data_IF_570990781685
#
_entry.id   IF_570990781685
#
_cell.length_a   1.000
_cell.length_b   1.000
_cell.length_c   1.000
_cell.angle_alpha   90.00
_cell.angle_beta   90.00
_cell.angle_gamma   90.00
#
_symmetry.space_group_name_H-M   'P 1'
#
loop_
_entity.id
_entity.type
_entity.pdbx_description
1 polymer ?
#
# COMPACT_ATOMS: atom_id res chain seq x y z
N UNK A 1 37.00 -28.09 60.89
CA UNK A 1 36.59 -28.35 59.38
C UNK A 1 35.39 -28.47 58.98
N UNK A 2 35.14 -27.67 57.87
CA UNK A 2 34.21 -27.75 57.06
C UNK A 2 32.79 -26.69 57.90
N UNK A 3 32.18 -26.07 56.82
CA UNK A 3 32.38 -25.98 55.78
C UNK A 3 31.08 -24.50 55.52
N UNK A 4 31.35 -23.51 55.03
CA UNK A 4 30.80 -22.11 54.95
C UNK A 4 30.04 -22.09 53.60
N UNK A 5 28.69 -22.36 53.75
CA UNK A 5 28.03 -22.48 52.21
C UNK A 5 27.73 -21.19 51.96
N UNK A 6 28.46 -20.64 51.15
CA UNK A 6 28.10 -18.86 49.92
C UNK A 6 27.20 -19.52 48.99
N UNK A 7 25.97 -18.73 49.24
CA UNK A 7 25.35 -19.00 48.14
C UNK A 7 25.30 -17.85 47.29
N UNK A 8 25.84 -18.40 45.75
CA UNK A 8 26.11 -17.05 44.79
C UNK A 8 25.07 -16.74 44.20
N UNK A 9 24.54 -15.97 44.19
CA UNK A 9 22.96 -15.41 43.49
C UNK A 9 23.73 -14.88 41.56
N UNK A 10 23.75 -15.88 41.21
CA UNK A 10 23.99 -15.88 39.79
C UNK A 10 22.79 -14.61 38.75
N UNK A 11 23.70 -13.69 38.87
CA UNK A 11 22.68 -12.45 38.03
C UNK A 11 22.58 -12.97 36.36
N UNK A 12 21.73 -13.72 36.00
CA UNK A 12 21.93 -13.83 34.38
C UNK A 12 20.81 -12.52 33.80
N UNK A 13 21.88 -12.07 33.56
CA UNK A 13 21.27 -10.66 32.65
C UNK A 13 21.21 -11.34 31.39
N UNK A 14 19.50 -11.68 31.00
CA UNK A 14 19.02 -11.68 29.52
C UNK A 14 19.29 -10.79 29.39
N UNK A 15 20.86 -10.06 28.28
CA UNK A 15 20.66 -9.43 27.13
C UNK A 15 19.60 -10.37 26.01
N UNK A 16 18.41 -9.90 26.13
CA UNK A 16 17.88 -9.98 25.51
C UNK A 16 18.48 -9.00 23.84
N UNK A 17 19.16 -10.17 23.17
CA UNK A 17 18.89 -9.57 21.64
C UNK A 17 17.83 -9.66 20.96
N UNK A 18 17.48 -8.49 20.68
CA UNK A 18 16.57 -8.25 19.82
C UNK A 18 17.30 -8.23 18.44
N UNK A 19 17.02 -8.83 17.65
CA UNK A 19 17.37 -9.34 16.00
C UNK A 19 17.61 -8.03 15.35
N UNK A 20 18.58 -8.20 15.97
CA UNK A 20 19.55 -7.00 14.32
C UNK A 20 18.39 -6.13 13.48
N UNK A 21 17.95 -5.08 14.25
CA UNK A 21 16.79 -4.33 13.57
C UNK A 21 17.67 -3.09 13.07
N UNK A 22 19.11 -3.13 13.27
CA UNK A 22 19.88 -1.94 12.88
C UNK A 22 20.25 -2.77 11.54
N UNK A 23 20.33 -3.13 10.80
CA UNK A 23 20.73 -4.02 10.10
C UNK A 23 20.18 -4.06 8.98
N UNK A 24 19.05 -4.08 9.15
CA UNK A 24 17.57 -4.20 8.23
C UNK A 24 17.45 -2.48 7.82
N UNK A 25 17.86 -1.69 8.61
CA UNK A 25 17.63 -0.63 8.41
C UNK A 25 18.63 -0.17 7.80
N UNK A 26 19.81 -0.55 7.95
CA UNK A 26 20.99 -0.02 7.10
C UNK A 26 20.92 -0.49 5.86
N UNK A 27 20.96 -1.68 6.25
CA UNK A 27 20.50 -2.21 4.53
C UNK A 27 19.74 -1.73 3.70
N UNK A 28 18.18 -1.20 4.07
CA UNK A 28 17.25 -0.72 3.36
C UNK A 28 17.95 0.65 2.63
N UNK A 29 18.70 1.12 3.55
CA UNK A 29 19.60 3.20 3.17
C UNK A 29 20.52 2.77 2.23
N UNK A 30 20.99 1.69 2.54
CA UNK A 30 22.83 1.52 1.29
C UNK A 30 21.34 1.05 0.00
N UNK A 31 20.38 0.36 0.13
CA UNK A 31 20.01 0.33 -1.10
C UNK A 31 19.05 0.80 -2.15
N UNK A 32 18.65 2.32 -1.06
CA UNK A 32 18.30 3.19 -1.72
C UNK A 32 19.40 4.42 -2.92
N UNK A 33 20.37 3.77 -2.74
CA UNK A 33 21.44 4.82 -3.44
C UNK A 33 21.43 5.90 -3.39
N UNK A 34 21.08 6.47 -3.98
CA UNK A 34 21.32 8.21 -4.52
C UNK A 34 19.89 8.63 -3.98
N UNK A 35 18.84 7.88 -3.26
CA UNK A 35 17.81 8.56 -2.50
C UNK A 35 17.74 8.27 -1.23
N UNK A 36 18.61 8.10 -0.64
CA UNK A 36 19.34 7.50 0.82
C UNK A 36 19.10 8.57 1.90
N UNK A 37 18.84 9.90 1.25
CA UNK A 37 18.82 11.67 1.62
C UNK A 37 17.41 11.33 1.67
N UNK A 38 16.26 10.94 1.29
CA UNK A 38 14.88 11.08 1.18
C UNK A 38 14.40 10.31 2.46
N UNK A 39 14.95 8.85 2.90
CA UNK A 39 14.41 8.00 3.17
C UNK A 39 14.90 8.29 5.23
N UNK A 40 16.44 8.51 4.94
CA UNK A 40 17.01 9.77 6.43
C UNK A 40 15.92 10.39 6.42
N UNK A 41 15.57 11.45 5.77
CA UNK A 41 14.56 13.17 5.90
C UNK A 41 13.72 12.86 6.70
N UNK A 42 12.86 11.24 6.45
CA UNK A 42 11.53 10.93 7.21
C UNK A 42 12.02 10.57 8.49
N UNK A 43 13.03 9.61 8.66
CA UNK A 43 13.48 9.05 10.17
C UNK A 43 13.89 10.47 11.28
N UNK A 44 14.99 11.39 10.60
CA UNK A 44 14.92 12.56 11.23
C UNK A 44 13.45 13.54 11.60
N UNK A 45 12.17 13.79 10.77
CA UNK A 45 11.15 14.29 10.90
C UNK A 45 10.40 13.91 12.17
N UNK A 46 10.78 12.40 12.29
CA UNK A 46 10.17 11.70 13.46
C UNK A 46 11.09 11.50 14.78
N UNK A 47 11.69 12.26 14.38
CA UNK A 47 12.89 12.10 15.57
C UNK A 47 12.21 11.73 17.20
N UNK A 48 11.52 13.23 17.11
CA UNK A 48 11.04 13.25 18.26
C UNK A 48 9.39 12.41 18.80
N UNK A 49 9.14 12.02 17.95
CA UNK A 49 7.90 11.03 18.19
C UNK A 49 8.69 9.27 17.88
N UNK A 50 8.26 8.84 19.08
CA UNK A 50 8.82 7.61 18.78
C UNK A 50 8.34 6.51 18.01
N UNK A 51 6.26 6.73 17.88
CA UNK A 51 5.54 5.77 17.52
C UNK A 51 5.77 6.00 15.83
N UNK A 52 5.33 7.48 15.46
CA UNK A 52 5.71 7.63 14.05
C UNK A 52 7.08 7.09 13.86
N UNK A 53 8.31 7.20 14.48
CA UNK A 53 9.18 7.02 13.99
C UNK A 53 9.69 5.13 13.97
N UNK A 54 9.04 4.40 14.55
CA UNK A 54 8.94 3.21 14.48
C UNK A 54 7.86 2.66 12.75
N UNK A 55 7.22 3.78 12.98
CA UNK A 55 6.42 3.22 11.47
C UNK A 55 7.14 3.32 10.34
N UNK A 56 7.60 4.79 10.39
CA UNK A 56 8.87 5.22 9.74
C UNK A 56 9.84 3.98 8.86
N UNK A 57 10.35 3.76 10.20
CA UNK A 57 11.56 2.75 10.07
C UNK A 57 10.93 1.47 9.51
N UNK A 58 9.75 0.81 9.75
CA UNK A 58 9.03 -0.31 9.52
C UNK A 58 8.46 -0.18 8.20
N UNK A 59 8.46 1.02 7.36
CA UNK A 59 7.90 1.29 6.04
C UNK A 59 9.65 0.82 4.96
N UNK A 60 10.45 1.76 5.61
CA UNK A 60 12.07 1.72 5.47
C UNK A 60 12.49 0.33 5.26
N UNK A 61 12.31 -0.23 6.37
CA UNK A 61 13.12 -1.66 6.37
C UNK A 61 12.26 -2.55 5.24
N UNK A 62 11.12 -2.39 4.86
CA UNK A 62 10.85 -3.20 4.29
C UNK A 62 11.25 -2.54 2.50
N UNK A 63 11.15 -1.60 2.55
CA UNK A 63 10.96 -1.37 0.65
C UNK A 63 12.07 -1.91 -0.30
N UNK A 64 12.87 -2.59 0.44
CA UNK A 64 13.91 -3.22 -0.68
C UNK A 64 13.05 -4.49 -1.57
N UNK A 65 11.92 -4.87 -0.91
CA UNK A 65 11.14 -5.99 -1.15
C UNK A 65 10.05 -5.51 -2.40
N UNK A 66 9.73 -3.78 -2.23
CA UNK A 66 8.98 -3.46 -2.85
C UNK A 66 8.83 -2.41 -4.25
N UNK A 67 9.19 -3.12 -5.33
CA UNK A 67 8.72 -2.16 -6.50
C UNK A 67 7.56 -2.69 -7.44
N UNK A 68 7.15 -1.49 -8.29
CA UNK A 68 6.57 -1.48 -9.42
C UNK A 68 6.86 -1.56 -10.78
N UNK A 69 6.44 -1.79 -11.93
CA UNK A 69 7.11 -2.05 -13.05
C UNK A 69 6.62 -0.82 -13.85
N UNK A 70 7.51 -0.51 -14.47
CA UNK A 70 7.18 1.36 -15.66
C UNK A 70 7.47 0.56 -17.52
N UNK A 71 6.59 0.45 -18.02
CA UNK A 71 6.86 0.03 -19.56
C UNK A 71 5.79 0.98 -20.65
N UNK A 72 6.37 2.21 -21.61
CA UNK A 72 5.30 2.15 -22.26
C UNK A 72 4.30 1.60 -22.29
N UNK A 73 4.29 0.27 -22.96
CA UNK A 73 3.12 -0.52 -23.43
C UNK A 73 2.31 -0.92 -22.18
N UNK A 74 2.30 -0.64 -21.41
CA UNK A 74 1.30 -0.94 -20.08
C UNK A 74 0.22 0.72 -20.25
N UNK A 75 1.51 1.57 -20.16
CA UNK A 75 0.69 3.45 -20.63
C UNK A 75 -0.07 2.93 -21.42
N UNK A 76 0.26 2.67 -23.20
CA UNK A 76 -0.51 2.32 -24.14
C UNK A 76 -2.03 1.73 -23.76
N UNK A 77 -1.63 0.42 -22.79
CA UNK A 77 -2.74 -0.82 -22.85
C UNK A 77 -3.69 0.18 -21.52
N UNK A 78 -3.11 0.75 -21.01
CA UNK A 78 -4.20 1.63 -19.72
C UNK A 78 -4.96 2.78 -20.36
N UNK A 79 -4.35 2.98 -21.32
CA UNK A 79 -4.80 4.08 -22.23
C UNK A 79 -6.53 3.50 -23.35
N UNK A 80 -6.18 2.53 -24.03
CA UNK A 80 -6.87 1.62 -24.78
C UNK A 80 -8.02 0.91 -23.80
N UNK A 81 -7.79 0.71 -22.39
CA UNK A 81 -8.72 0.35 -21.87
C UNK A 81 -9.86 1.82 -21.15
N UNK A 82 -9.04 2.89 -21.11
CA UNK A 82 -9.83 4.40 -20.90
C UNK A 82 -10.28 4.79 -21.92
N UNK A 83 -9.88 4.50 -22.75
CA UNK A 83 -10.59 5.16 -24.22
C UNK A 83 -12.10 3.87 -23.98
N UNK A 84 -11.66 2.74 -24.49
CA UNK A 84 -12.77 2.03 -24.13
C UNK A 84 -14.15 2.12 -23.18
N UNK A 85 -14.00 2.15 -22.01
CA UNK A 85 -14.47 2.78 -20.86
C UNK A 85 -15.58 4.23 -21.35
N UNK A 86 -14.27 5.21 -22.11
CA UNK A 86 -15.47 6.19 -22.18
C UNK A 86 -16.36 6.35 -23.47
N UNK A 87 -16.02 5.25 -24.30
CA UNK A 87 -16.42 4.86 -25.28
C UNK A 87 -17.71 3.94 -24.85
N UNK A 88 -18.00 3.50 -23.64
CA UNK A 88 -18.74 2.35 -23.10
C UNK A 88 -18.95 1.41 -23.78
N UNK A 89 -17.80 0.83 -24.52
CA UNK A 89 -17.56 -0.40 -25.26
C UNK A 89 -17.73 -1.62 -24.65
N UNK A 90 -19.28 -2.32 -24.52
CA UNK A 90 -19.32 -3.41 -23.07
C UNK A 90 -20.63 -3.94 -23.95
N UNK A 91 -20.01 -5.56 -23.19
CA UNK A 91 -21.04 -5.87 -24.14
C UNK A 91 -21.90 -6.55 -22.52
N UNK A 92 -23.50 -6.57 -22.49
CA UNK A 92 -23.96 -7.18 -21.27
C UNK A 92 -24.31 -5.63 -20.33
N UNK A 93 -23.56 -6.16 -19.38
CA UNK A 93 -23.83 -4.79 -18.21
C UNK A 93 -22.38 -4.21 -17.76
N UNK A 94 -21.71 -5.47 -17.82
CA UNK A 94 -19.99 -4.63 -17.58
C UNK A 94 -18.91 -5.51 -17.76
N UNK A 95 -18.93 -6.30 -18.90
CA UNK A 95 -18.19 -6.62 -19.73
C UNK A 95 -17.57 -5.94 -20.93
N UNK A 96 -16.18 -4.93 -20.54
CA UNK A 96 -15.45 -4.15 -21.86
C UNK A 96 -15.28 -5.09 -22.67
N UNK A 97 -15.37 -4.37 -23.83
CA UNK A 97 -14.77 -4.83 -25.34
C UNK A 97 -13.81 -4.35 -25.90
N UNK A 98 -12.55 -4.80 -26.25
CA UNK A 98 -11.38 -3.76 -26.68
C UNK A 98 -11.55 -4.28 -28.47
N UNK A 99 -11.04 -3.50 -29.20
CA UNK A 99 -11.52 -3.69 -30.76
C UNK A 99 -10.27 -4.26 -30.80
N UNK A 100 -10.34 -5.40 -31.81
CA UNK A 100 -9.60 -6.97 -32.38
C UNK A 100 -8.19 -6.06 -32.77
N UNK A 101 -7.95 -5.02 -33.33
CA UNK A 101 -6.71 -4.59 -33.64
C UNK A 101 -6.19 -4.39 -32.48
N UNK A 102 -6.39 -4.17 -31.45
CA UNK A 102 -5.63 -3.52 -29.80
C UNK A 102 -5.17 -5.02 -29.72
N UNK A 103 -6.17 -6.11 -29.52
CA UNK A 103 -6.01 -7.76 -29.13
C UNK A 103 -4.72 -8.28 -29.97
N UNK A 104 -4.76 -8.06 -31.14
CA UNK A 104 -4.06 -8.57 -32.25
C UNK A 104 -2.54 -7.73 -31.72
N UNK A 105 -2.36 -7.00 -31.50
CA UNK A 105 -1.58 -6.31 -31.27
C UNK A 105 -0.65 -6.52 -29.64
N UNK A 106 -1.23 -6.63 -28.77
CA UNK A 106 -1.01 -6.38 -27.15
C UNK A 106 -1.42 -7.64 -26.45
N UNK A 107 -2.39 -8.12 -27.23
CA UNK A 107 -2.82 -9.52 -25.72
C UNK A 107 -1.46 -10.53 -25.62
N UNK A 108 -0.70 -10.49 -26.32
CA UNK A 108 0.88 -11.10 -25.93
C UNK A 108 1.63 -10.21 -24.92
N UNK A 109 0.79 -9.44 -24.63
CA UNK A 109 2.43 -8.53 -23.52
C UNK A 109 2.21 -9.01 -22.50
N UNK A 110 3.26 -8.76 -21.92
CA UNK A 110 3.34 -9.44 -20.06
C UNK A 110 4.00 -8.85 -19.23
N UNK A 111 3.62 -8.30 -18.45
CA UNK A 111 4.36 -6.83 -17.46
C UNK A 111 5.30 -7.19 -16.60
N UNK A 112 5.91 -8.59 -16.90
CA UNK A 112 6.94 -8.91 -15.95
C UNK A 112 8.80 -8.92 -17.05
N UNK A 113 8.10 -8.09 -18.45
CA UNK A 113 9.02 -7.60 -19.23
C UNK A 113 9.69 -6.44 -18.86
N UNK A 114 8.90 -5.41 -17.98
CA UNK A 114 8.66 -4.53 -17.33
C UNK A 114 9.83 -4.57 -16.62
N UNK A 115 10.75 -3.04 -16.45
CA UNK A 115 11.71 -2.46 -15.63
C UNK A 115 11.15 -2.44 -14.57
N UNK A 116 12.06 -3.38 -13.28
CA UNK A 116 11.64 -2.94 -12.07
C UNK A 116 12.16 -2.00 -11.00
N UNK A 117 11.01 -0.81 -10.74
CA UNK A 117 11.51 0.27 -9.90
C UNK A 117 11.04 -0.27 -8.67
N UNK A 118 12.19 0.10 -7.84
CA UNK A 118 12.03 -0.19 -6.36
C UNK A 118 11.77 0.80 -5.70
N UNK A 119 11.07 1.01 -4.49
CA UNK A 119 10.40 2.24 -3.74
C UNK A 119 11.31 3.20 -3.11
N UNK A 120 11.96 2.18 -2.78
CA UNK A 120 13.34 3.06 -1.67
C UNK A 120 14.33 3.61 -3.00
N UNK A 121 14.43 3.71 -4.14
CA UNK A 121 15.20 4.39 -5.21
C UNK A 121 14.32 6.04 -5.50
N UNK A 122 12.89 5.84 -5.49
CA UNK A 122 12.56 7.14 -5.99
C UNK A 122 11.12 7.58 -5.17
N UNK A 123 10.96 6.82 -3.93
CA UNK A 123 9.87 7.73 -2.89
C UNK A 123 10.72 8.92 -2.12
N UNK A 124 9.81 9.74 -2.19
CA UNK A 124 10.23 11.09 -1.47
C UNK A 124 9.53 10.89 -0.01
N UNK A 125 10.18 11.84 0.69
CA UNK A 125 9.81 11.86 1.94
C UNK A 125 8.86 12.49 1.97
N UNK A 126 8.41 13.72 1.89
CA UNK A 126 7.02 14.33 1.54
C UNK A 126 5.86 13.21 1.59
N UNK A 127 5.96 12.24 0.38
CA UNK A 127 4.83 11.49 -0.05
C UNK A 127 4.48 10.33 1.56
N UNK A 128 6.00 9.79 2.00
CA UNK A 128 5.76 8.85 3.02
C UNK A 128 5.77 9.77 4.30
N UNK A 129 6.23 10.67 4.92
CA UNK A 129 5.33 11.93 5.74
C UNK A 129 4.10 12.30 5.63
N UNK A 130 2.94 12.32 4.44
CA UNK A 130 1.95 12.51 4.43
C UNK A 130 1.43 11.09 4.53
N UNK A 131 1.79 9.65 4.09
CA UNK A 131 0.96 8.46 4.45
C UNK A 131 1.08 8.24 5.72
N UNK A 132 2.00 8.41 6.12
CA UNK A 132 2.28 8.23 8.17
C UNK A 132 1.35 9.04 8.64
N UNK A 133 1.51 10.31 7.99
CA UNK A 133 0.67 11.27 9.14
C UNK A 133 -1.27 11.08 9.09
N UNK A 134 -1.39 10.69 7.90
CA UNK A 134 -2.68 9.98 6.97
C UNK A 134 -3.30 8.81 7.68
N UNK A 135 -1.91 7.45 7.91
CA UNK A 135 -2.74 6.25 8.58
C UNK A 135 -2.67 6.54 9.71
N UNK A 136 -1.83 7.44 10.94
CA UNK A 136 -2.16 7.46 12.30
C UNK A 136 -3.26 8.14 12.59
N UNK A 137 -3.65 9.15 11.26
CA UNK A 137 -5.06 10.21 12.02
C UNK A 137 -5.92 8.89 11.87
N UNK A 138 -6.27 8.32 10.74
CA UNK A 138 -7.19 7.17 10.67
C UNK A 138 -7.37 6.26 11.85
N UNK A 139 -5.74 5.92 12.14
CA UNK A 139 -5.91 4.65 13.74
C UNK A 139 -6.05 5.03 14.19
N UNK A 140 -6.21 6.38 14.89
CA UNK A 140 -6.23 6.98 16.32
C UNK A 140 -7.87 7.41 15.89
N UNK A 141 -8.19 8.02 14.68
CA UNK A 141 -9.33 8.75 14.81
C UNK A 141 -11.24 7.74 14.85
N UNK A 142 -11.15 6.46 14.85
CA UNK A 142 -11.90 5.65 14.24
C UNK A 142 -12.14 4.86 15.31
N UNK A 143 -13.38 4.52 15.97
CA UNK A 143 -13.69 3.68 17.24
C UNK A 143 -12.95 2.16 16.58
N UNK A 144 -13.41 1.85 16.03
CA UNK A 144 -13.11 0.26 15.05
C UNK A 144 -12.12 0.20 15.55
N UNK A 145 -11.06 1.08 15.29
CA UNK A 145 -9.71 0.66 15.61
C UNK A 145 -9.03 0.89 16.52
N UNK A 146 -9.61 0.76 17.71
CA UNK A 146 -9.25 1.33 19.26
C UNK A 146 -8.71 -0.28 20.01
N UNK A 147 -8.71 -1.19 19.31
CA UNK A 147 -8.28 -2.73 20.23
C UNK A 147 -7.34 -3.29 18.89
N UNK A 148 -6.87 -2.17 17.70
CA UNK A 148 -5.82 -2.65 16.70
C UNK A 148 -4.28 -2.28 17.32
N UNK A 149 -3.43 -2.95 17.53
CA UNK A 149 -2.17 -3.10 18.37
C UNK A 149 -1.21 -2.32 16.83
N UNK A 150 0.23 -2.07 17.77
CA UNK A 150 0.89 -1.31 16.47
C UNK A 150 1.24 -1.77 15.37
N UNK A 151 1.50 -3.21 15.62
CA UNK A 151 1.50 -3.80 14.65
C UNK A 151 0.55 -4.78 13.58
N UNK A 152 -0.44 -4.55 13.92
CA UNK A 152 -1.88 -4.72 13.42
C UNK A 152 -1.68 -3.69 12.54
N UNK A 153 -1.41 -1.99 13.07
CA UNK A 153 -1.47 -0.86 12.53
C UNK A 153 -0.36 -1.03 10.97
N UNK A 154 0.71 -1.71 11.51
CA UNK A 154 1.68 -1.70 10.23
C UNK A 154 1.64 -1.91 9.56
N UNK A 155 0.69 -3.45 9.46
CA UNK A 155 0.83 -4.45 8.53
C UNK A 155 -0.52 -3.82 7.81
N UNK A 156 -2.10 -3.62 8.69
CA UNK A 156 -3.27 -3.42 7.31
C UNK A 156 -3.37 -1.88 7.81
N UNK A 157 -3.16 -1.05 7.87
CA UNK A 157 -3.20 0.89 7.86
C UNK A 157 -2.31 1.65 7.10
N UNK A 158 -1.08 1.06 7.50
CA UNK A 158 -0.15 1.98 7.45
C UNK A 158 0.61 1.54 5.92
N UNK A 159 0.62 0.46 5.49
CA UNK A 159 1.26 0.14 3.89
C UNK A 159 0.51 1.35 2.76
N UNK A 160 1.57 1.91 2.26
CA UNK A 160 1.04 3.00 0.97
C UNK A 160 1.18 2.28 -0.05
N UNK A 161 0.80 0.74 -0.78
CA UNK A 161 0.40 0.59 -1.81
C UNK A 161 -0.40 -1.17 -1.42
N UNK A 162 -0.80 -1.34 -2.89
CA UNK A 162 -0.71 -3.08 -2.65
C UNK A 162 0.07 -3.87 -4.16
N UNK A 163 0.54 -4.57 -3.36
CA UNK A 163 1.37 -5.45 -4.04
C UNK A 163 2.57 -5.11 -4.89
N UNK A 164 2.38 -4.72 -6.37
CA UNK A 164 3.42 -4.24 -7.30
C UNK A 164 2.45 -3.17 -8.19
N UNK A 165 1.26 -2.56 -7.58
CA UNK A 165 0.81 -1.21 -7.95
C UNK A 165 2.20 0.12 -8.30
N UNK A 166 1.85 0.83 -9.35
CA UNK A 166 2.68 2.01 -9.08
C UNK A 166 2.31 2.86 -7.92
N UNK A 167 3.27 3.89 -7.46
CA UNK A 167 2.91 4.71 -6.56
C UNK A 167 2.66 6.13 -6.70
N UNK A 168 0.99 5.70 -6.14
CA UNK A 168 0.47 7.28 -6.10
C UNK A 168 -0.02 7.61 -4.92
N UNK A 169 -0.67 8.66 -5.16
CA UNK A 169 -1.35 9.50 -3.54
C UNK A 169 -3.09 9.28 -3.47
N UNK A 170 -3.21 7.78 -3.65
CA UNK A 170 -4.35 7.38 -3.54
C UNK A 170 -4.82 6.96 -2.44
N UNK A 171 -4.23 7.21 -0.93
CA UNK A 171 -4.72 7.41 0.76
C UNK A 171 -5.58 8.35 0.67
N UNK A 172 -5.06 9.80 0.26
CA UNK A 172 -5.75 11.14 0.49
C UNK A 172 -7.33 11.10 -0.26
N UNK A 173 -6.77 10.67 -1.83
CA UNK A 173 -8.14 10.80 -2.73
C UNK A 173 -9.35 10.01 -2.73
N UNK A 174 -9.00 8.79 -1.59
CA UNK A 174 -9.63 8.04 -1.60
C UNK A 174 -10.65 7.96 0.06
N UNK A 175 -9.76 8.30 0.89
CA UNK A 175 -10.09 8.88 1.77
C UNK A 175 -11.38 10.27 1.85
N UNK A 176 -10.88 11.35 0.86
CA UNK A 176 -11.66 12.16 0.65
C UNK A 176 -13.42 12.06 -0.13
N UNK A 177 -13.20 11.01 -0.36
CA UNK A 177 -14.05 10.65 -1.63
C UNK A 177 -15.35 9.36 -0.72
N UNK A 178 -14.52 8.73 0.05
CA UNK A 178 -15.22 7.36 0.83
C UNK A 178 -15.70 8.00 2.12
N UNK A 179 -14.83 8.17 2.95
CA UNK A 179 -14.69 8.34 4.18
C UNK A 179 -16.26 9.48 4.85
N UNK A 180 -16.79 11.10 3.76
CA UNK A 180 -17.94 12.00 4.15
C UNK A 180 -19.47 10.31 4.08
N UNK A 181 -19.29 9.98 3.36
CA UNK A 181 -20.36 9.01 2.64
C UNK A 181 -20.29 7.70 3.70
N UNK A 182 -19.31 7.09 4.80
CA UNK A 182 -19.13 6.10 5.24
C UNK A 182 -19.80 6.56 6.63
N UNK A 183 -19.21 8.28 7.12
CA UNK A 183 -19.19 8.70 8.67
C UNK A 183 -21.12 9.24 8.20
N UNK A 184 -21.79 9.52 6.78
CA UNK A 184 -23.17 9.71 6.94
C UNK A 184 -24.00 8.11 6.82
N UNK A 185 -23.09 6.89 6.32
CA UNK A 185 -24.11 6.20 6.99
C UNK A 185 -23.92 5.14 7.98
N UNK A 186 -22.55 5.37 8.82
CA UNK A 186 -21.94 4.54 10.26
C UNK A 186 -21.19 5.22 11.15
N UNK A 187 -22.00 5.29 12.36
CA UNK A 187 -21.25 5.65 13.59
C UNK A 187 -21.18 4.75 14.56
N UNK A 188 -20.75 3.16 14.40
CA UNK A 188 -20.87 2.65 15.08
C UNK A 188 -19.73 2.61 15.64
N UNK A 189 -18.95 1.37 16.16
CA UNK A 189 -17.59 0.80 16.44
C UNK A 189 -17.42 -0.58 16.35
N UNK A 190 -18.34 -1.41 15.38
CA UNK A 190 -17.84 -2.81 14.98
C UNK A 190 -17.46 -1.90 13.72
N UNK A 191 -16.23 -3.31 13.17
CA UNK A 191 -15.72 -2.65 11.97
C UNK A 191 -16.25 -3.58 10.62
N UNK A 192 -16.79 -4.64 10.51
CA UNK A 192 -17.63 -5.49 9.81
C UNK A 192 -18.57 -5.01 9.38
N UNK A 193 -19.69 -4.03 10.27
CA UNK A 193 -20.32 -2.98 10.44
C UNK A 193 -20.20 -1.96 9.19
N UNK A 194 -18.64 -1.22 9.12
CA UNK A 194 -18.26 -0.30 8.78
C UNK A 194 -17.53 -0.36 7.36
N UNK A 195 -17.08 -1.75 6.83
CA UNK A 195 -16.81 -2.04 5.97
C UNK A 195 -18.40 -2.34 5.00
N UNK A 196 -19.60 -3.08 5.67
CA UNK A 196 -20.78 -3.09 4.87
C UNK A 196 -21.51 -2.05 4.30
N UNK A 197 -20.91 -1.04 5.26
CA UNK A 197 -21.52 0.43 5.08
C UNK A 197 -20.46 0.94 3.56
N UNK A 198 -19.25 0.75 3.81
CA UNK A 198 -18.44 1.18 2.34
C UNK A 198 -18.89 0.17 1.49
N UNK A 199 -18.88 -1.21 1.54
CA UNK A 199 -19.32 -2.02 0.75
C UNK A 199 -20.66 -1.67 -0.29
N UNK A 200 -21.73 -0.77 0.36
CA UNK A 200 -23.15 -0.76 -0.10
C UNK A 200 -22.93 0.97 -0.80
N UNK A 201 -21.86 1.49 -0.21
CA UNK A 201 -21.64 2.97 -1.41
C UNK A 201 -20.65 2.37 -2.94
N UNK A 202 -19.78 1.25 -2.57
CA UNK A 202 -19.24 0.65 -3.63
C UNK A 202 -19.92 0.31 -4.75
N UNK A 203 -21.18 -0.68 -4.32
CA UNK A 203 -21.92 -1.34 -4.76
C UNK A 203 -23.03 -0.39 -5.98
N UNK A 204 -23.11 0.80 -5.67
CA UNK A 204 -23.62 1.55 -6.32
C UNK A 204 -22.96 2.38 -7.62
N UNK A 205 -21.26 2.24 -7.03
CA UNK A 205 -20.69 2.95 -8.78
C UNK A 205 -19.97 1.60 -9.25
N UNK A 206 -19.88 2.09 -11.03
CA UNK A 206 -19.94 1.26 -11.90
C UNK A 206 -18.31 0.75 -11.92
N UNK A 207 -17.98 -1.21 -12.65
CA UNK A 207 -16.89 -1.37 -12.45
C UNK A 207 -16.87 -2.00 -14.06
N UNK A 208 -15.50 -2.24 -15.11
CA UNK A 208 -16.00 -2.65 -16.02
C UNK A 208 -15.06 -3.97 -16.17
N UNK A 209 -15.41 -5.28 -16.39
CA UNK A 209 -14.85 -6.34 -16.65
C UNK A 209 -13.79 -6.23 -17.52
N UNK A 210 -12.48 -6.88 -17.40
CA UNK A 210 -11.91 -6.65 -18.98
C UNK A 210 -10.56 -7.89 -18.26
N UNK A 211 -10.05 -8.65 -19.17
CA UNK A 211 -9.07 -10.51 -19.25
C UNK A 211 -7.70 -10.14 -20.28
N UNK A 212 -8.17 -8.99 -20.82
CA UNK A 212 -7.72 -9.15 -22.17
C UNK A 212 -6.12 -8.83 -22.19
N UNK A 213 -5.74 -8.77 -21.10
CA UNK A 213 -4.50 -8.33 -20.95
C UNK A 213 -3.66 -8.43 -19.71
N UNK A 214 -2.55 -8.89 -19.84
CA UNK A 214 -1.82 -8.98 -18.63
C UNK A 214 -0.96 -8.20 -18.12
N UNK A 215 -1.81 -6.94 -17.47
CA UNK A 215 -1.30 -6.05 -16.66
C UNK A 215 -0.70 -6.30 -15.11
N UNK A 216 0.38 -5.95 -14.32
CA UNK A 216 0.52 -5.50 -13.09
C UNK A 216 -0.66 -5.10 -12.26
N UNK A 217 -0.78 -4.76 -11.00
CA UNK A 217 -1.47 -4.23 -9.91
C UNK A 217 -1.84 -3.10 -10.59
N UNK A 218 -2.58 -2.07 -10.89
CA UNK A 218 -3.19 -1.02 -11.57
C UNK A 218 -3.17 0.00 -10.04
N UNK A 219 -2.63 0.97 -10.39
CA UNK A 219 -2.79 1.75 -9.40
C UNK A 219 -3.36 2.49 -8.97
N UNK A 220 -4.04 2.91 -7.96
CA UNK A 220 -5.34 3.31 -7.10
C UNK A 220 -6.04 4.57 -7.98
N UNK A 221 -4.41 5.68 -8.24
CA UNK A 221 -5.52 6.74 -9.40
C UNK A 221 -6.39 6.49 -10.59
N UNK A 222 -5.73 5.30 -10.97
CA UNK A 222 -6.06 5.06 -12.25
C UNK A 222 -7.54 4.23 -12.12
N UNK A 223 -7.47 3.15 -11.15
CA UNK A 223 -8.67 2.39 -10.52
C UNK A 223 -9.81 3.46 -10.09
N UNK A 224 -9.72 4.39 -9.86
CA UNK A 224 -10.61 5.41 -8.91
C UNK A 224 -11.35 6.24 -10.43
N UNK A 225 -10.48 6.60 -11.53
CA UNK A 225 -11.37 6.87 -12.54
C UNK A 225 -11.73 5.99 -13.47
N UNK A 226 -10.99 4.86 -13.75
CA UNK A 226 -11.09 4.02 -14.78
C UNK A 226 -11.78 2.96 -14.41
N UNK A 227 -11.69 2.39 -13.27
CA UNK A 227 -12.59 1.28 -12.71
C UNK A 227 -12.85 0.60 -14.14
N UNK A 228 -11.51 -0.31 -13.98
CA UNK A 228 -11.59 -1.39 -15.11
C UNK A 228 -10.76 -2.68 -14.81
N UNK A 229 -10.54 -3.84 -14.68
CA UNK A 229 -9.88 -4.66 -14.83
C UNK A 229 -10.30 -5.96 -14.01
N UNK A 230 -9.77 -7.02 -14.05
CA UNK A 230 -10.49 -8.52 -13.71
C UNK A 230 -10.96 -8.30 -12.02
N UNK A 231 -11.24 -9.61 -11.71
CA UNK A 231 -11.58 -9.62 -10.19
C UNK A 231 -10.51 -9.01 -9.31
N UNK A 232 -9.59 -8.97 -9.79
CA UNK A 232 -8.20 -8.71 -8.29
C UNK A 232 -8.16 -6.71 -8.65
N UNK A 233 -8.32 -6.18 -9.72
CA UNK A 233 -8.51 -4.60 -9.72
C UNK A 233 -9.77 -4.38 -9.22
N UNK A 234 -11.00 -5.42 -9.51
CA UNK A 234 -12.04 -5.29 -8.40
C UNK A 234 -12.00 -4.94 -6.71
N UNK A 235 -10.91 -5.56 -6.20
CA UNK A 235 -10.57 -5.73 -5.17
C UNK A 235 -9.95 -4.94 -4.36
N UNK A 236 -9.12 -4.32 -5.30
CA UNK A 236 -7.98 -3.10 -5.11
C UNK A 236 -8.80 -1.58 -4.76
N UNK A 237 -10.42 -1.61 -5.29
CA UNK A 237 -10.80 -0.34 -5.37
C UNK A 237 -11.40 -0.35 -4.21
#
# INVERSE_FOLDING_TARGET
>A
MKQLIIYITIIVLTSSCSPDKGNRLEYALRFAENNRGELEKVLDHYYDNPEKQAAARFLIENMPYHYGYKSWQQDTIKQILADAVKRKSVYGNDLLIIDKKHLDKWSSYSHYYGEKIYDSKIITADYLIENIDLSFEVWKKYPWNKHLSFDDFCEFILPYRIANEPLSNWRKKYYEHYIPKLDSLYKGTDVIDACSAVNLVLKKEWFYYNTDFSLPHLGGDYLFTTRVGYCRDACDV
#
